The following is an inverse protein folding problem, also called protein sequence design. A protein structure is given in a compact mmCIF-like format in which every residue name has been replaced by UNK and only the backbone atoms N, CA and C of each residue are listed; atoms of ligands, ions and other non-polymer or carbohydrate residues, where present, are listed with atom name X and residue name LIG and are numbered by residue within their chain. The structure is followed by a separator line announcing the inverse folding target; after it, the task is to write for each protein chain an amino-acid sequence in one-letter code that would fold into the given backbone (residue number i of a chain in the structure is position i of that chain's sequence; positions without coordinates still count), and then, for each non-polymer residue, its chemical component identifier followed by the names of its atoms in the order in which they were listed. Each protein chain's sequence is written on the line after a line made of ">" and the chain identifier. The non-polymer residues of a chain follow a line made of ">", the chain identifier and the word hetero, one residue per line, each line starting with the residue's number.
data_IF_685583588303
#
_entry.id   IF_685583588303
#
_cell.length_a   1.000
_cell.length_b   1.000
_cell.length_c   1.000
_cell.angle_alpha   90.00
_cell.angle_beta   90.00
_cell.angle_gamma   90.00
#
_symmetry.space_group_name_H-M   'P 1'
#
loop_
_entity.id
_entity.type
_entity.pdbx_description
1 polymer ?
#
# COMPACT_ATOMS: atom_id res chain seq x y z
N UNK A 1 29.10 -3.44 0.13
CA UNK A 1 28.17 -4.03 -0.56
C UNK A 1 29.09 -4.49 -2.09
N UNK A 2 28.92 -5.22 -2.85
CA UNK A 2 29.61 -5.18 -4.03
C UNK A 2 28.44 -4.17 -5.24
N UNK A 3 29.13 -3.57 -6.12
CA UNK A 3 27.95 -3.33 -7.34
C UNK A 3 26.78 -4.27 -7.74
N UNK A 4 27.43 -5.54 -7.69
CA UNK A 4 26.33 -6.11 -7.85
C UNK A 4 25.42 -7.29 -7.06
N UNK A 5 26.03 -6.97 -5.76
CA UNK A 5 24.89 -7.39 -4.65
C UNK A 5 24.05 -6.01 -4.71
N UNK A 6 24.28 -4.72 -5.06
CA UNK A 6 23.35 -3.72 -4.68
C UNK A 6 22.48 -3.46 -5.52
N UNK A 7 22.94 -3.91 -6.89
CA UNK A 7 21.72 -3.72 -7.80
C UNK A 7 20.84 -4.90 -7.57
N UNK A 8 21.79 -6.08 -7.61
CA UNK A 8 20.40 -7.52 -6.93
C UNK A 8 19.66 -6.74 -5.44
N UNK A 9 19.97 -6.11 -4.76
CA UNK A 9 19.65 -5.56 -3.60
C UNK A 9 18.23 -4.95 -4.10
N UNK A 10 18.81 -3.71 -5.19
CA UNK A 10 18.05 -2.65 -5.47
C UNK A 10 16.37 -3.51 -6.24
N UNK A 11 16.57 -4.59 -7.30
CA UNK A 11 15.79 -5.02 -7.54
C UNK A 11 14.77 -6.07 -6.77
N UNK A 12 15.33 -6.64 -6.16
CA UNK A 12 14.94 -7.32 -5.36
C UNK A 12 13.74 -6.86 -4.32
N UNK A 13 13.76 -5.64 -3.90
CA UNK A 13 13.52 -4.81 -2.98
C UNK A 13 12.04 -4.01 -4.13
N UNK A 14 12.03 -3.97 -4.98
CA UNK A 14 10.83 -3.72 -6.30
C UNK A 14 10.14 -4.56 -5.99
N UNK A 15 10.86 -5.27 -6.21
CA UNK A 15 9.91 -6.93 -6.67
C UNK A 15 9.14 -6.87 -5.22
N UNK A 16 9.24 -7.02 -4.10
CA UNK A 16 8.49 -6.54 -2.73
C UNK A 16 7.66 -6.17 -2.49
N UNK A 17 8.26 -4.54 -3.24
CA UNK A 17 7.20 -3.40 -2.63
C UNK A 17 6.40 -3.75 -3.98
N UNK A 18 6.61 -4.46 -4.76
CA UNK A 18 5.40 -4.44 -5.97
C UNK A 18 4.63 -6.10 -5.26
N UNK A 19 4.52 -6.41 -4.78
CA UNK A 19 3.71 -7.99 -4.11
C UNK A 19 3.20 -6.95 -2.88
N UNK A 20 3.94 -6.44 -1.93
CA UNK A 20 3.23 -5.50 -1.04
C UNK A 20 2.01 -5.03 -1.71
N UNK A 21 2.17 -4.00 -2.34
CA UNK A 21 1.16 -3.47 -3.41
C UNK A 21 0.09 -4.45 -3.73
N UNK A 22 0.36 -5.46 -4.36
CA UNK A 22 -0.37 -6.20 -5.23
C UNK A 22 -1.70 -6.86 -3.80
N UNK A 23 -0.85 -7.28 -3.01
CA UNK A 23 -1.47 -7.58 -1.88
C UNK A 23 -2.68 -6.78 -1.07
N UNK A 24 -2.28 -5.11 -1.09
CA UNK A 24 -2.71 -4.45 -0.86
C UNK A 24 -3.81 -4.05 -1.49
N UNK A 25 -4.20 -4.44 -2.79
CA UNK A 25 -5.25 -3.78 -3.71
C UNK A 25 -6.12 -5.18 -3.59
N UNK A 26 -5.66 -6.06 -3.23
CA UNK A 26 -6.95 -7.80 -2.64
C UNK A 26 -7.34 -7.17 -1.59
N UNK A 27 -6.62 -6.67 -0.54
CA UNK A 27 -7.59 -6.36 0.52
C UNK A 27 -8.54 -4.84 0.49
N UNK A 28 -8.09 -4.29 0.27
CA UNK A 28 -8.66 -3.16 0.13
C UNK A 28 -9.95 -3.22 -1.01
N UNK A 29 -9.98 -4.56 -2.52
CA UNK A 29 -11.02 -4.97 -3.28
C UNK A 29 -11.63 -5.91 -2.36
N UNK A 30 -11.64 -6.86 -1.72
CA UNK A 30 -12.40 -7.06 -0.59
C UNK A 30 -13.05 -6.56 0.24
N UNK A 31 -12.77 -5.44 1.05
CA UNK A 31 -13.19 -4.80 1.82
C UNK A 31 -14.01 -3.89 1.13
N UNK A 32 -14.08 -3.17 -0.14
CA UNK A 32 -15.23 -2.53 -0.53
C UNK A 32 -16.26 -3.45 -1.30
N UNK A 33 -15.71 -4.50 -1.74
CA UNK A 33 -16.79 -5.66 -2.26
C UNK A 33 -17.71 -6.03 -1.09
N UNK A 34 -17.64 -6.21 -0.29
CA UNK A 34 -17.96 -6.12 1.12
C UNK A 34 -18.82 -5.37 1.70
N UNK A 35 -18.18 -4.16 1.45
CA UNK A 35 -18.91 -2.61 2.06
C UNK A 35 -20.21 -3.06 1.05
N UNK A 36 -20.30 -2.71 -0.44
CA UNK A 36 -21.16 -2.94 -1.20
C UNK A 36 -22.04 -3.74 -1.04
N UNK A 37 -21.63 -4.73 -1.11
CA UNK A 37 -22.37 -5.98 -1.38
C UNK A 37 -23.61 -6.17 0.30
N UNK A 38 -22.83 -6.32 1.05
CA UNK A 38 -23.51 -6.26 2.41
C UNK A 38 -23.56 -5.34 3.29
N UNK A 39 -22.90 -4.52 3.56
CA UNK A 39 -22.26 -3.41 4.51
C UNK A 39 -23.80 -2.84 5.12
N UNK A 40 -24.40 -2.43 4.76
CA UNK A 40 -25.90 -2.24 5.44
C UNK A 40 -26.33 -3.07 5.80
N UNK A 41 -26.43 -4.11 6.27
CA UNK A 41 -26.44 -5.36 6.69
C UNK A 41 -26.00 -5.53 8.19
N UNK A 42 -24.77 -5.29 7.73
CA UNK A 42 -23.74 -5.48 9.33
C UNK A 42 -24.03 -4.91 10.01
N UNK A 43 -24.55 -5.43 10.92
CA UNK A 43 -24.25 -4.99 12.55
C UNK A 43 -22.99 -4.09 13.01
N UNK A 44 -23.10 -3.07 13.95
CA UNK A 44 -21.96 -1.91 14.38
C UNK A 44 -20.96 -3.06 14.33
N UNK A 45 -21.01 -4.44 15.70
CA UNK A 45 -19.80 -5.25 15.71
C UNK A 45 -19.37 -5.52 14.82
N UNK A 46 -19.78 -6.20 14.11
CA UNK A 46 -19.55 -7.04 12.71
C UNK A 46 -18.63 -6.08 11.92
N UNK A 47 -19.59 -4.85 11.67
CA UNK A 47 -18.32 -3.93 10.73
C UNK A 47 -17.10 -3.54 11.31
N UNK A 48 -17.12 -3.32 12.84
CA UNK A 48 -16.26 -3.02 13.41
C UNK A 48 -14.89 -3.99 13.66
N UNK A 49 -15.35 -5.27 13.73
CA UNK A 49 -14.34 -6.55 13.10
C UNK A 49 -13.68 -6.42 12.01
N UNK A 50 -14.42 -5.84 11.08
CA UNK A 50 -14.61 -5.99 9.50
C UNK A 50 -13.59 -4.83 9.28
N UNK A 51 -13.56 -3.79 9.80
CA UNK A 51 -12.84 -2.62 9.46
C UNK A 51 -11.61 -2.35 10.01
N UNK A 52 -11.28 -3.05 11.50
CA UNK A 52 -10.32 -3.15 12.47
C UNK A 52 -9.75 -4.18 11.90
N UNK A 53 -10.18 -5.23 10.81
CA UNK A 53 -9.28 -6.32 10.49
C UNK A 53 -8.60 -5.52 9.07
N UNK A 54 -9.24 -5.01 8.42
CA UNK A 54 -9.00 -4.33 7.41
C UNK A 54 -7.96 -3.00 7.54
N UNK A 55 -8.63 -2.65 8.76
CA UNK A 55 -6.76 -1.19 9.21
C UNK A 55 -5.82 -1.87 9.24
N UNK A 56 -5.73 -3.02 9.90
CA UNK A 56 -4.35 -3.61 10.46
C UNK A 56 -3.50 -4.47 8.84
N UNK A 57 -4.64 -4.77 8.00
CA UNK A 57 -3.71 -5.55 7.04
C UNK A 57 -3.45 -4.70 6.28
N UNK A 58 -4.23 -3.59 5.76
CA UNK A 58 -4.05 -2.62 5.11
C UNK A 58 -2.55 -1.62 5.52
N UNK A 59 -2.60 -1.48 7.07
CA UNK A 59 -1.40 -0.89 7.77
C UNK A 59 -0.05 -1.82 7.73
N UNK A 60 -0.34 -3.33 7.30
CA UNK A 60 0.86 -4.21 7.15
C UNK A 60 1.45 -3.72 5.82
N UNK A 61 0.05 -3.99 4.63
CA UNK A 61 0.78 -3.86 3.15
C UNK A 61 1.29 -2.42 3.19
N UNK A 62 0.97 -1.49 3.61
CA UNK A 62 1.39 0.00 3.49
C UNK A 62 2.56 0.03 4.16
N UNK A 63 2.86 -0.63 5.41
CA UNK A 63 4.28 -0.67 6.11
C UNK A 63 5.20 -1.31 5.14
N UNK A 64 4.87 -2.63 4.93
CA UNK A 64 5.54 -3.55 3.83
C UNK A 64 6.35 -2.73 2.62
N UNK A 65 5.42 -1.94 1.75
CA UNK A 65 5.62 -0.99 1.04
C UNK A 65 6.32 -0.11 0.82
N UNK A 66 6.38 0.52 2.10
CA UNK A 66 7.04 1.67 2.50
C UNK A 66 8.99 1.15 3.30
N UNK A 67 8.65 -0.01 3.49
CA UNK A 67 10.09 -0.34 3.83
C UNK A 67 10.84 -1.00 2.41
N UNK A 68 10.07 -1.67 1.46
CA UNK A 68 10.91 -1.63 0.29
C UNK A 68 11.09 -1.07 -0.82
N UNK A 69 10.10 0.09 -0.58
CA UNK A 69 10.57 1.20 -1.60
C UNK A 69 11.64 1.61 -1.36
N UNK A 70 11.74 2.26 -0.22
CA UNK A 70 13.02 2.88 0.64
C UNK A 70 13.66 2.36 0.59
N UNK A 71 13.78 1.12 0.49
CA UNK A 71 15.11 -0.05 0.61
C UNK A 71 15.94 0.03 -0.77
N UNK A 72 15.40 0.12 -1.88
CA UNK A 72 15.00 0.32 -3.38
C UNK A 72 15.56 1.60 -3.45
N UNK A 73 15.15 2.52 -3.15
CA UNK A 73 15.43 3.83 -3.13
C UNK A 73 16.84 4.44 -2.73
N UNK A 74 17.50 4.27 -1.09
CA UNK A 74 18.54 4.10 -0.60
C UNK A 74 19.38 2.83 -1.26
N UNK A 75 19.04 2.16 -2.11
CA UNK A 75 20.30 1.31 -2.94
C UNK A 75 20.58 2.20 -4.28
N UNK A 76 19.56 2.30 -4.37
CA UNK A 76 19.54 3.55 -5.92
C UNK A 76 20.19 4.51 -5.89
N UNK A 77 20.35 5.57 -4.79
CA UNK A 77 21.48 6.80 -4.27
C UNK A 77 22.67 5.81 -4.01
N UNK A 78 23.37 5.08 -3.88
CA UNK A 78 24.35 4.35 -3.92
C UNK A 78 25.02 4.13 -5.25
N UNK A 79 23.79 3.64 -5.91
CA UNK A 79 24.26 3.23 -7.34
C UNK A 79 24.84 4.44 -7.90
N UNK A 80 24.09 5.81 -8.16
CA UNK A 80 23.99 7.02 -8.85
C UNK A 80 25.05 7.41 -8.62
N UNK A 81 25.85 7.45 -7.75
CA UNK A 81 27.00 8.29 -7.66
C UNK A 81 28.58 7.82 -8.54
N UNK A 82 28.47 5.74 -9.07
CA UNK A 82 28.94 4.92 -9.91
C UNK A 82 28.22 4.85 -10.94
N UNK A 83 27.34 4.84 -11.78
CA UNK A 83 26.17 4.45 -12.31
C UNK A 83 24.89 5.24 -12.54
N UNK A 84 25.00 6.58 -12.86
CA UNK A 84 23.74 7.62 -12.99
C UNK A 84 22.73 7.09 -13.97
N UNK A 85 23.78 6.54 -15.63
CA UNK A 85 23.00 6.09 -16.51
C UNK A 85 21.80 4.47 -16.17
N UNK A 86 22.32 3.96 -15.31
CA UNK A 86 21.40 2.66 -14.78
C UNK A 86 20.02 3.48 -14.02
N UNK A 87 19.92 4.26 -12.97
CA UNK A 87 18.86 5.08 -12.46
C UNK A 87 18.41 6.32 -12.52
N UNK A 88 17.45 6.67 -12.88
CA UNK A 88 16.93 8.11 -12.91
C UNK A 88 16.36 8.69 -11.44
N UNK A 89 17.49 9.44 -10.80
CA UNK A 89 17.09 9.12 -9.58
C UNK A 89 15.52 10.31 -9.48
N UNK A 90 15.13 10.22 -9.03
CA UNK A 90 13.13 11.49 -8.98
C UNK A 90 12.53 10.99 -7.43
N UNK A 91 11.50 11.59 -7.04
CA UNK A 91 10.82 11.18 -6.07
C UNK A 91 11.10 10.03 -5.74
N UNK A 92 11.04 9.66 -3.54
CA UNK A 92 11.48 8.33 -3.20
C UNK A 92 9.91 7.90 -3.28
N UNK A 93 9.95 6.40 -3.99
CA UNK A 93 8.45 5.75 -4.84
C UNK A 93 7.57 5.33 -3.13
N UNK A 94 8.56 5.44 -2.28
CA UNK A 94 8.04 4.95 -0.72
C UNK A 94 6.89 6.70 -0.39
N UNK A 95 7.24 7.01 -0.89
CA UNK A 95 6.91 8.54 -0.57
C UNK A 95 5.15 8.28 -1.50
N UNK A 96 5.21 8.08 -2.67
CA UNK A 96 4.14 7.81 -3.61
C UNK A 96 3.15 7.10 -3.85
N UNK A 97 3.60 6.10 -3.18
CA UNK A 97 3.80 4.87 -2.70
C UNK A 97 2.45 4.53 -1.62
N UNK A 98 2.68 5.28 -0.22
CA UNK A 98 2.53 5.39 0.94
C UNK A 98 1.11 6.44 0.79
N UNK A 99 1.08 7.62 -0.20
CA UNK A 99 0.60 8.03 0.04
C UNK A 99 -0.95 7.95 -0.65
N UNK A 100 -0.52 7.31 -2.16
CA UNK A 100 -1.58 6.85 -2.58
C UNK A 100 -2.32 5.42 -1.81
N UNK A 101 -2.08 4.80 -0.97
CA UNK A 101 -2.31 3.49 -0.56
C UNK A 101 -3.52 4.30 1.06
N UNK A 102 -2.40 5.48 1.87
CA UNK A 102 -3.41 5.85 2.32
C UNK A 102 -4.33 6.73 2.38
N UNK A 103 -4.71 7.37 1.27
CA UNK A 103 -5.52 8.21 0.59
C UNK A 103 -6.76 6.78 -0.10
N UNK A 104 -6.29 5.45 -0.36
CA UNK A 104 -6.98 4.90 -0.55
C UNK A 104 -7.53 3.98 0.98
N UNK A 105 -6.93 3.57 1.56
CA UNK A 105 -7.72 3.72 3.23
C UNK A 105 -9.04 4.46 3.46
N UNK A 106 -8.09 5.79 3.36
CA UNK A 106 -9.49 6.80 4.06
C UNK A 106 -10.41 6.47 3.19
N UNK A 107 -10.57 6.59 1.72
CA UNK A 107 -11.68 6.39 0.61
C UNK A 107 -12.31 4.90 1.00
N UNK A 108 -11.92 4.29 1.31
CA UNK A 108 -12.58 2.78 1.71
C UNK A 108 -13.33 3.04 2.88
N UNK A 109 -12.75 3.72 4.51
CA UNK A 109 -13.58 3.75 5.09
C UNK A 109 -14.52 4.51 5.26
N UNK A 110 -14.62 5.65 4.19
CA UNK A 110 -15.37 6.83 3.77
C UNK A 110 -16.50 6.19 2.99
N UNK A 111 -16.34 5.06 2.05
CA UNK A 111 -17.46 4.52 1.32
C UNK A 111 -18.09 3.37 2.28
N UNK A 112 -17.24 2.71 3.15
CA UNK A 112 -18.19 1.75 3.86
C UNK A 112 -18.77 2.93 5.16
N UNK A 113 -18.70 3.51 5.41
CA UNK A 113 -19.51 4.81 6.07
C UNK A 113 -20.72 5.17 5.73
N UNK A 114 -20.62 5.41 4.00
CA UNK A 114 -21.97 6.10 3.57
C UNK A 114 -22.79 5.05 2.98
N UNK A 115 -22.56 3.81 2.76
CA UNK A 115 -23.19 2.43 2.62
C UNK A 115 -23.54 2.62 3.62
N UNK A 116 -23.38 2.55 5.05
CA UNK A 116 -23.81 2.29 6.31
C UNK A 116 -24.86 3.17 6.72
N UNK A 117 -24.52 4.55 6.19
CA UNK A 117 -25.61 5.46 6.62
C UNK A 117 -25.66 6.32 5.54
N UNK A 118 -26.52 5.86 4.69
CA UNK A 118 -27.65 6.65 3.62
C UNK A 118 -27.95 8.34 3.77
N UNK A 119 -27.69 8.79 2.82
CA UNK A 119 -28.45 10.28 3.04
C UNK A 119 -29.73 10.10 2.75
N UNK A 120 -30.58 10.67 3.98
CA UNK A 120 -32.01 11.12 2.83
C UNK A 120 -32.03 11.64 1.98
N UNK A 121 -32.65 11.47 0.98
CA UNK A 121 -32.65 12.48 0.03
C UNK A 121 -34.31 13.72 0.64
#
# INVERSE_FOLDING_TARGET
>A
MSEAELVQHFWSSIENGLNALMMYISVFTGYLIMAYLIGARLTTVQSLIATGAFMVFSGFCIWGSIVFFNSSYVAALELYDTRPELLPLDLNPAIVSSTLLIIGVIGALKFMWDVRHPKKE
#
